data_IF_278631516146
#
_entry.id   IF_278631516146
#
_cell.length_a   1.000
_cell.length_b   1.000
_cell.length_c   1.000
_cell.angle_alpha   90.00
_cell.angle_beta   90.00
_cell.angle_gamma   90.00
#
_symmetry.space_group_name_H-M   'P 1'
#
loop_
_entity.id
_entity.type
_entity.pdbx_description
1 polymer ?
#
# COMPACT_ATOMS: atom_id res chain seq x y z
N UNK A 1 9.23 7.96 -0.71
CA UNK A 1 8.87 8.98 -0.01
C UNK A 1 8.69 8.74 1.20
N UNK A 2 8.56 7.81 1.59
CA UNK A 2 8.22 7.42 3.18
C UNK A 2 9.33 7.80 4.25
N UNK A 3 10.07 8.28 4.15
CA UNK A 3 10.81 8.62 4.78
C UNK A 3 10.89 10.59 4.65
N UNK A 4 10.87 11.28 3.65
CA UNK A 4 10.64 12.75 3.77
C UNK A 4 9.05 12.44 4.26
N UNK A 5 8.01 12.25 3.97
CA UNK A 5 6.54 11.83 4.78
C UNK A 5 6.81 11.96 5.93
N UNK A 6 7.52 11.18 6.67
CA UNK A 6 7.92 10.79 8.00
C UNK A 6 8.49 12.49 8.96
N UNK A 7 9.20 12.66 7.71
CA UNK A 7 9.91 14.23 8.68
C UNK A 7 9.06 15.09 8.71
N UNK A 8 7.85 14.89 7.50
CA UNK A 8 6.68 15.98 7.29
C UNK A 8 5.97 15.44 8.17
N UNK A 9 5.81 14.66 9.27
CA UNK A 9 5.41 14.03 10.56
C UNK A 9 3.82 13.71 10.04
N UNK A 10 4.00 13.18 9.07
CA UNK A 10 2.86 12.05 8.77
C UNK A 10 2.85 10.37 8.40
N UNK A 11 2.43 10.11 9.33
CA UNK A 11 2.30 8.29 9.82
C UNK A 11 1.97 7.57 8.98
N UNK A 12 0.80 7.98 8.12
CA UNK A 12 0.41 6.39 7.43
C UNK A 12 -0.04 7.22 5.64
N UNK A 13 0.33 6.09 5.17
CA UNK A 13 0.68 5.88 3.65
C UNK A 13 -0.58 5.16 2.62
N UNK A 14 -0.88 5.84 1.67
CA UNK A 14 -1.52 4.71 0.89
C UNK A 14 -1.25 4.32 -0.33
N UNK A 15 -0.73 3.45 -0.73
CA UNK A 15 -0.40 3.32 -2.43
C UNK A 15 -1.03 2.84 -3.29
N UNK A 16 -1.19 2.77 -4.62
CA UNK A 16 -2.01 1.99 -5.25
C UNK A 16 -1.33 1.52 -6.53
N UNK A 17 -0.34 2.29 -7.23
CA UNK A 17 0.11 1.86 -8.70
C UNK A 17 1.56 1.19 -8.23
N UNK A 18 1.42 0.12 -8.17
CA UNK A 18 2.08 -1.23 -7.70
C UNK A 18 2.05 -2.38 -8.72
N UNK A 19 3.03 -3.53 -9.23
CA UNK A 19 3.20 -4.14 -10.07
C UNK A 19 2.27 -5.68 -9.79
N UNK A 20 1.14 -5.83 -10.37
CA UNK A 20 -0.35 -6.93 -10.30
C UNK A 20 1.00 -8.02 -9.84
N UNK A 21 1.51 -8.67 -9.81
CA UNK A 21 2.59 -10.09 -9.12
C UNK A 21 2.81 -9.27 -7.87
N UNK A 22 3.43 -8.66 -7.46
CA UNK A 22 4.09 -8.16 -6.24
C UNK A 22 2.42 -7.72 -5.15
N UNK A 23 1.45 -7.03 -5.81
CA UNK A 23 0.06 -7.17 -5.21
C UNK A 23 -0.52 -8.07 -5.07
N UNK A 24 -0.95 -9.54 -5.96
CA UNK A 24 -1.24 -10.91 -6.27
C UNK A 24 -0.41 -11.34 -4.91
N UNK A 25 1.04 -11.07 -5.39
CA UNK A 25 1.78 -12.01 -3.92
C UNK A 25 1.42 -11.38 -2.20
N UNK A 26 1.54 -10.35 -2.15
CA UNK A 26 0.80 -9.52 -0.92
C UNK A 26 -0.39 -9.81 -0.75
N UNK A 27 -1.22 -9.89 -1.49
CA UNK A 27 -2.91 -10.26 -1.22
C UNK A 27 -3.23 -11.87 -0.61
N UNK A 28 -2.19 -12.52 -1.06
CA UNK A 28 -2.07 -14.19 -0.68
C UNK A 28 -1.61 -14.05 0.74
N UNK A 29 -0.81 -13.81 1.08
CA UNK A 29 0.29 -13.32 2.54
C UNK A 29 -0.35 -12.35 3.75
N UNK A 30 -1.75 -11.80 2.70
CA UNK A 30 -2.45 -10.72 3.67
C UNK A 30 -1.43 -9.88 4.38
N UNK A 31 -0.21 -9.34 3.90
CA UNK A 31 0.68 -8.12 3.92
C UNK A 31 0.55 -6.77 2.98
N UNK A 32 -0.58 -6.65 2.70
CA UNK A 32 -1.04 -5.96 2.03
C UNK A 32 -1.01 -3.85 2.73
N UNK A 33 -0.82 -4.56 4.59
CA UNK A 33 -0.64 -3.36 5.31
C UNK A 33 0.94 -3.67 5.92
N UNK A 34 1.80 -2.84 5.62
CA UNK A 34 2.85 -2.51 6.08
C UNK A 34 4.00 -1.98 6.50
N UNK A 35 5.11 -1.75 7.32
CA UNK A 35 5.61 -0.74 7.72
C UNK A 35 6.57 -0.50 6.14
N UNK A 36 6.61 0.74 5.98
CA UNK A 36 7.74 1.22 5.08
C UNK A 36 9.04 1.72 5.50
N UNK A 37 9.92 0.24 5.69
CA UNK A 37 11.36 1.21 5.91
C UNK A 37 12.19 1.32 5.23
N UNK A 38 13.13 2.43 5.86
CA UNK A 38 14.34 2.17 4.59
C UNK A 38 15.21 1.48 4.58
N UNK A 39 16.25 1.18 3.72
CA UNK A 39 16.89 -0.45 3.67
C UNK A 39 18.21 -0.05 4.36
N UNK A 40 18.50 1.29 4.67
CA UNK A 40 19.61 1.73 5.74
C UNK A 40 19.27 2.53 7.06
N UNK A 41 18.28 2.06 7.28
CA UNK A 41 17.58 2.46 7.92
C UNK A 41 17.80 1.63 9.81
N UNK A 42 18.23 0.44 9.65
CA UNK A 42 18.73 -0.50 9.72
C UNK A 42 17.58 -1.08 11.09
N UNK A 43 17.79 -1.32 12.60
CA UNK A 43 17.10 -1.59 13.56
C UNK A 43 16.08 0.05 14.12
N UNK A 44 16.23 0.73 13.39
CA UNK A 44 15.93 2.19 13.94
C UNK A 44 14.40 2.04 13.16
N UNK A 45 13.24 2.29 14.20
CA UNK A 45 12.05 2.01 13.73
C UNK A 45 11.80 3.74 13.51
N UNK A 46 12.97 5.20 13.65
CA UNK A 46 12.35 6.31 13.50
C UNK A 46 11.97 7.08 12.07
N UNK A 47 12.17 6.11 11.20
CA UNK A 47 11.60 6.60 9.52
C UNK A 47 10.68 5.48 9.11
N UNK A 48 10.38 4.83 10.24
CA UNK A 48 9.23 4.04 9.68
C UNK A 48 8.17 4.30 9.56
N UNK A 49 7.05 4.19 8.13
CA UNK A 49 5.81 4.91 7.80
C UNK A 49 4.52 3.73 7.87
N UNK A 50 3.77 3.52 8.06
CA UNK A 50 2.46 2.65 8.00
C UNK A 50 1.95 3.00 6.54
N UNK A 51 1.77 1.72 6.08
CA UNK A 51 1.72 2.16 4.17
C UNK A 51 0.53 0.76 4.24
N UNK A 52 -0.88 1.58 3.67
CA UNK A 52 -1.74 0.52 2.95
C UNK A 52 -1.15 0.71 1.73
N UNK A 53 -1.21 -0.85 1.36
CA UNK A 53 -1.17 -1.28 -0.53
C UNK A 53 -2.65 -1.54 -0.85
N UNK A 54 -3.42 -0.57 -1.64
CA UNK A 54 -4.49 -1.27 -2.38
C UNK A 54 -4.33 -2.37 -3.37
N UNK A 55 -5.35 -3.61 -2.95
CA UNK A 55 -5.08 -4.88 -3.91
C UNK A 55 -5.41 -4.96 -4.81
N UNK A 56 -6.11 -3.98 -5.57
CA UNK A 56 -7.08 -4.13 -6.97
C UNK A 56 -5.90 -3.13 -7.74
N UNK A 57 -6.07 -2.91 -9.24
CA UNK A 57 -5.03 -2.75 -10.31
C UNK A 57 -5.65 -0.89 -10.66
N UNK A 58 -6.68 -0.44 -9.59
CA UNK A 58 -7.11 0.62 -10.25
C UNK A 58 -7.55 1.79 -8.58
N UNK A 59 -7.61 2.30 -8.99
CA UNK A 59 -8.68 3.73 -7.79
C UNK A 59 -10.18 3.99 -8.86
N UNK A 60 -10.76 3.38 -9.60
CA UNK A 60 -11.65 3.01 -10.15
C UNK A 60 -13.11 3.20 -8.80
N UNK A 61 -13.67 4.24 -9.04
CA UNK A 61 -14.73 3.26 -8.26
C UNK A 61 -15.12 1.39 -8.14
N UNK A 62 -15.25 1.30 -9.68
CA UNK A 62 -15.22 -0.74 -10.07
C UNK A 62 -14.06 -1.23 -9.52
N UNK A 63 -13.32 -0.62 -9.41
CA UNK A 63 -11.61 -1.14 -8.95
C UNK A 63 -11.41 -0.76 -7.38
N UNK A 64 -12.14 -0.38 -6.57
CA UNK A 64 -12.14 -0.34 -5.27
C UNK A 64 -12.85 -0.84 -4.52
N UNK A 65 -13.96 -0.83 -4.85
CA UNK A 65 -15.52 -1.76 -4.33
C UNK A 65 -15.32 -3.15 -3.96
N UNK A 66 -14.28 -3.92 -4.59
CA UNK A 66 -14.42 -5.16 -4.72
C UNK A 66 -13.49 -5.85 -6.07
N UNK A 67 -12.96 -7.56 -6.00
CA UNK A 67 -12.81 -7.97 -6.95
C UNK A 67 -13.52 -8.50 -8.39
N UNK A 68 -14.99 -8.17 -8.23
CA UNK A 68 -15.78 -8.38 -9.01
C UNK A 68 -16.05 -6.84 -9.32
N UNK A 69 -15.52 -6.34 -10.73
CA UNK A 69 -15.68 -5.01 -11.23
C UNK A 69 -17.26 -4.82 -11.69
N UNK A 70 -17.88 -5.92 -12.42
CA UNK A 70 -19.44 -6.00 -13.07
C UNK A 70 -20.25 -5.67 -11.93
N UNK A 71 -19.85 -6.50 -10.61
CA UNK A 71 -21.18 -6.01 -9.74
C UNK A 71 -21.12 -4.27 -9.07
N UNK A 72 -20.58 -3.73 -9.19
CA UNK A 72 -20.15 -2.19 -8.74
C UNK A 72 -20.12 -1.06 -9.78
N UNK A 73 -20.18 -1.59 -11.15
CA UNK A 73 -21.27 -0.94 -11.97
C UNK A 73 -22.40 -0.41 -12.49
N UNK A 74 -23.40 -1.16 -11.10
CA UNK A 74 -24.76 -1.23 -11.46
C UNK A 74 -25.46 -0.22 -10.29
#
# INVERSE_FOLDING_TARGET
MSYLLRQANITNLAINRVHYAVKKFLAETKDLEFHWRQLWAGKSDKTDVFTHMFPFGGYDIPSTCGPDRRKTLK
#
